data_IF_554871799224
#
_entry.id   IF_554871799224
#
_cell.length_a   1.000
_cell.length_b   1.000
_cell.length_c   1.000
_cell.angle_alpha   90.00
_cell.angle_beta   90.00
_cell.angle_gamma   90.00
#
_symmetry.space_group_name_H-M   'P 1'
#
loop_
_entity.id
_entity.type
_entity.pdbx_description
1 polymer ?
#
# COMPACT_ATOMS: atom_id res chain seq x y z
N UNK A 1 -4.08 0.72 4.54
CA UNK A 1 -3.03 -0.51 4.43
C UNK A 1 -3.53 -1.63 5.65
N UNK A 2 -3.93 -2.73 5.10
CA UNK A 2 -4.70 -3.63 6.06
C UNK A 2 -4.23 -4.16 7.40
N UNK A 3 -3.54 -3.51 8.01
CA UNK A 3 -3.28 -3.29 9.02
C UNK A 3 -2.15 -4.39 9.47
N UNK A 4 -1.80 -5.24 9.04
CA UNK A 4 -0.25 -6.27 9.27
C UNK A 4 0.60 -5.52 9.79
N UNK A 5 1.39 -6.05 10.45
CA UNK A 5 3.14 -5.90 10.33
C UNK A 5 3.86 -6.28 9.23
N UNK A 6 4.73 -5.37 9.05
CA UNK A 6 4.99 -5.90 7.93
C UNK A 6 6.12 -7.00 8.06
N UNK A 7 7.23 -7.05 9.36
CA UNK A 7 7.57 -8.64 9.67
C UNK A 7 6.47 -9.41 9.48
N UNK A 8 5.55 -9.50 10.06
CA UNK A 8 3.57 -10.94 9.83
C UNK A 8 3.96 -11.00 8.28
N UNK A 9 3.50 -9.98 7.11
CA UNK A 9 3.83 -9.97 5.59
C UNK A 9 4.82 -10.88 5.65
N UNK A 10 6.11 -9.83 5.34
CA UNK A 10 7.10 -11.01 5.34
C UNK A 10 7.12 -12.17 5.33
N UNK A 11 7.19 -12.82 6.77
CA UNK A 11 6.89 -14.00 7.28
C UNK A 11 6.10 -14.73 6.22
N UNK A 12 4.34 -14.20 6.56
CA UNK A 12 4.05 -15.02 5.32
C UNK A 12 3.76 -15.28 4.01
N UNK A 13 5.11 -14.30 3.40
CA UNK A 13 5.43 -14.09 2.30
C UNK A 13 6.37 -15.30 1.71
N UNK A 14 7.59 -15.49 3.08
CA UNK A 14 9.01 -16.16 3.23
C UNK A 14 10.04 -15.48 2.46
N UNK A 15 9.85 -14.18 2.30
CA UNK A 15 11.23 -13.12 1.97
C UNK A 15 11.47 -12.53 3.61
N UNK A 16 12.62 -11.42 3.37
CA UNK A 16 12.69 -10.69 4.49
C UNK A 16 12.21 -9.37 4.67
N UNK A 17 11.96 -9.13 6.26
CA UNK A 17 11.52 -8.13 5.99
C UNK A 17 12.27 -6.64 5.08
N UNK A 18 13.29 -6.70 5.29
CA UNK A 18 13.79 -5.58 4.71
C UNK A 18 14.02 -5.11 3.29
N UNK A 19 13.48 -7.00 2.50
CA UNK A 19 13.32 -6.81 1.19
C UNK A 19 11.58 -6.12 1.04
N UNK A 20 10.99 -6.85 1.96
CA UNK A 20 9.80 -6.19 1.85
C UNK A 20 9.34 -4.46 2.16
N UNK A 21 10.56 -4.09 2.75
CA UNK A 21 10.59 -2.37 3.18
C UNK A 21 11.29 -1.42 1.97
N UNK A 22 12.21 -2.49 0.90
CA UNK A 22 12.67 -1.81 0.19
C UNK A 22 11.25 -1.69 -1.02
N UNK A 23 10.80 -3.04 -1.22
CA UNK A 23 9.71 -2.49 -2.16
C UNK A 23 8.71 -2.17 -1.86
N UNK A 24 8.03 -1.59 -0.94
CA UNK A 24 7.09 -0.40 -0.52
C UNK A 24 7.98 0.73 -0.26
N UNK A 25 9.37 0.93 -0.43
CA UNK A 25 9.82 2.35 -0.92
C UNK A 25 10.24 3.00 -2.16
N UNK A 26 9.87 1.53 -3.16
CA UNK A 26 10.47 1.56 -4.63
C UNK A 26 12.17 1.73 -3.96
N UNK A 27 12.54 1.17 -3.47
CA UNK A 27 14.26 1.70 -3.31
C UNK A 27 14.94 0.25 -2.72
N UNK A 28 15.68 0.04 -3.47
CA UNK A 28 17.13 -1.17 -3.29
C UNK A 28 18.31 -0.84 -3.09
N UNK A 29 18.98 0.33 -3.62
CA UNK A 29 20.12 0.70 -3.92
C UNK A 29 19.85 2.61 -3.96
N UNK A 30 20.55 3.49 -3.85
CA UNK A 30 20.29 4.81 -3.80
C UNK A 30 20.21 5.30 -4.74
N UNK A 31 20.61 4.86 -5.92
CA UNK A 31 19.92 5.15 -7.28
C UNK A 31 19.23 4.30 -8.29
N UNK A 32 18.67 2.95 -7.58
CA UNK A 32 17.42 1.95 -8.27
C UNK A 32 16.02 1.93 -7.47
N UNK A 33 14.92 2.23 -8.58
CA UNK A 33 13.78 1.48 -8.04
C UNK A 33 13.85 -0.23 -7.90
N UNK A 34 12.79 -0.37 -6.89
CA UNK A 34 12.81 -1.73 -6.76
C UNK A 34 12.37 -2.61 -7.89
N UNK A 35 12.80 -3.95 -8.18
CA UNK A 35 13.07 -4.41 -9.20
C UNK A 35 12.52 -6.32 -8.67
N UNK A 36 11.34 -6.16 -8.22
CA UNK A 36 10.84 -7.69 -7.88
C UNK A 36 10.78 -8.36 -8.70
N UNK A 37 11.47 -9.96 -8.44
CA UNK A 37 10.88 -10.82 -9.72
C UNK A 37 9.24 -11.35 -9.68
N UNK A 38 8.97 -12.15 -10.29
CA UNK A 38 7.77 -12.22 -10.55
C UNK A 38 7.42 -13.35 -9.69
N UNK A 39 8.27 -14.26 -9.25
CA UNK A 39 7.97 -15.27 -7.67
C UNK A 39 7.83 -13.78 -6.65
N UNK A 40 8.35 -13.22 -6.49
CA UNK A 40 8.10 -11.93 -5.19
C UNK A 40 6.63 -11.53 -5.43
N UNK A 41 6.18 -11.06 -6.45
CA UNK A 41 5.27 -10.39 -6.73
C UNK A 41 4.12 -11.08 -5.97
N UNK A 42 4.31 -12.55 -6.92
CA UNK A 42 3.10 -14.10 -6.62
C UNK A 42 3.47 -14.06 -5.17
N UNK A 43 4.52 -14.29 -4.54
CA UNK A 43 4.37 -14.78 -3.21
C UNK A 43 3.85 -13.35 -2.27
N UNK A 44 3.88 -12.34 -2.39
CA UNK A 44 3.33 -11.13 -1.67
C UNK A 44 1.76 -11.35 -2.00
N UNK A 45 1.02 -11.42 -3.25
CA UNK A 45 -0.11 -11.58 -3.63
C UNK A 45 -1.07 -12.34 -2.58
N UNK A 46 -0.16 -14.00 -2.96
CA UNK A 46 -0.63 -14.67 -2.12
C UNK A 46 -0.71 -14.75 -0.20
N UNK A 47 0.37 -13.89 0.12
CA UNK A 47 0.23 -12.97 1.71
C UNK A 47 -0.79 -12.44 2.38
N UNK A 48 -1.01 -11.83 0.43
CA UNK A 48 -2.02 -10.83 1.41
C UNK A 48 -3.82 -11.14 0.89
N UNK A 49 -3.85 -12.46 0.17
CA UNK A 49 -4.99 -13.19 -0.22
C UNK A 49 -5.80 -12.23 -1.05
N UNK A 50 -4.72 -11.59 -2.43
CA UNK A 50 -5.23 -11.05 -3.54
C UNK A 50 -4.62 -11.36 -4.46
N UNK A 51 -5.45 -11.08 -5.61
CA UNK A 51 -4.48 -11.29 -7.16
C UNK A 51 -3.31 -10.41 -7.46
N UNK A 52 -2.31 -10.94 -7.89
CA UNK A 52 -1.33 -11.05 -8.49
C UNK A 52 -1.06 -9.48 -9.28
N UNK A 53 -2.25 -9.08 -10.00
CA UNK A 53 -2.27 -7.99 -10.91
C UNK A 53 -3.01 -6.53 -10.01
N UNK A 54 -3.33 -7.11 -8.87
CA UNK A 54 -3.39 -5.95 -7.88
C UNK A 54 -2.46 -5.00 -7.18
N UNK A 55 -1.16 -6.15 -7.46
CA UNK A 55 0.55 -5.39 -7.21
C UNK A 55 0.95 -4.66 -8.16
N UNK A 56 0.18 -4.91 -9.38
CA UNK A 56 0.91 -4.53 -10.39
C UNK A 56 0.01 -2.53 -10.97
N UNK A 57 0.78 -1.96 -11.19
CA UNK A 57 0.19 -0.94 -11.97
C UNK A 57 -0.81 -0.39 -12.94
N UNK A 58 -2.15 -0.15 -12.08
CA UNK A 58 -2.96 -0.30 -13.70
C UNK A 58 -2.45 0.69 -14.38
N UNK A 59 -3.11 0.02 -15.41
CA UNK A 59 -2.78 1.24 -16.66
C UNK A 59 -3.23 2.56 -16.65
N UNK A 60 -2.41 3.69 -16.77
CA UNK A 60 -2.16 5.18 -16.39
C UNK A 60 -3.42 6.17 -16.82
N UNK A 61 -4.70 5.17 -17.28
CA UNK A 61 -6.08 5.55 -17.35
C UNK A 61 -7.41 5.52 -16.62
N UNK A 62 -6.77 4.09 -15.61
CA UNK A 62 -8.37 3.57 -14.64
C UNK A 62 -7.90 3.74 -12.96
N UNK A 63 -7.42 5.03 -12.90
CA UNK A 63 -7.06 5.08 -11.30
C UNK A 63 -8.79 5.41 -10.80
N UNK A 64 -9.99 5.05 -9.89
CA UNK A 64 -11.04 5.07 -9.60
C UNK A 64 -10.91 6.07 -8.27
N UNK A 65 -11.00 7.43 -8.70
CA UNK A 65 -10.82 7.91 -7.06
C UNK A 65 -11.86 7.57 -6.16
N UNK A 66 -11.57 6.34 -5.35
CA UNK A 66 -12.81 5.83 -4.69
C UNK A 66 -12.28 5.90 -3.08
N UNK A 67 -11.56 6.71 -2.49
CA UNK A 67 -11.26 7.13 -0.94
C UNK A 67 -11.41 8.69 -0.51
N UNK A 68 -12.76 8.85 -0.80
CA UNK A 68 -13.61 10.30 -0.16
C UNK A 68 -14.55 9.59 1.06
N UNK A 69 -13.85 8.89 1.79
CA UNK A 69 -14.97 8.60 3.16
C UNK A 69 -14.88 9.63 4.20
N UNK A 70 -15.66 10.56 3.67
CA UNK A 70 -16.36 11.58 4.55
C UNK A 70 -16.91 10.58 5.82
N UNK A 71 -16.14 11.63 7.03
CA UNK A 71 -17.00 11.51 8.30
C UNK A 71 -16.60 12.65 8.94
N UNK A 72 -18.01 13.49 8.50
CA UNK A 72 -18.89 14.63 9.34
C UNK A 72 -19.15 15.03 10.65
N UNK A 73 -18.41 15.15 11.88
CA UNK A 73 -19.28 15.95 12.56
C UNK A 73 -18.95 17.15 12.71
N UNK A 74 -19.76 18.23 12.42
CA UNK A 74 -20.57 19.33 12.59
C UNK A 74 -20.56 19.79 14.24
N UNK A 75 -20.34 20.51 14.63
CA UNK A 75 -21.29 21.04 15.42
C UNK A 75 -20.47 22.51 16.43
N UNK A 76 -20.67 23.73 15.98
CA UNK A 76 -21.38 25.07 16.68
C UNK A 76 -21.13 25.60 18.10
N UNK A 77 -20.34 26.39 18.53
CA UNK A 77 -21.12 27.79 18.73
C UNK A 77 -19.98 29.06 18.78
N UNK A 78 -20.59 30.11 17.37
CA UNK A 78 -22.01 30.85 17.59
C UNK A 78 -21.19 31.81 18.00
N UNK A 79 -21.32 33.14 16.71
CA UNK A 79 -21.70 34.38 17.21
C UNK A 79 -21.32 35.56 17.32
N UNK A 80 -20.28 35.64 15.73
CA UNK A 80 -20.15 36.93 15.73
C UNK A 80 -21.62 38.29 16.10
N UNK A 81 -21.26 39.44 16.35
CA UNK A 81 -20.52 40.78 15.50
C UNK A 81 -20.39 41.94 16.94
N UNK A 82 -20.11 43.42 16.61
CA UNK A 82 -19.35 43.97 15.73
C UNK A 82 -18.33 44.55 16.47
#
# INVERSE_FOLDING_TARGET
>A
MQGLSQAYLAERAGISRSLLSNLERNSYNRNRAADPTLSTIYRIAAALDVSPLQLLPADEGQVDEHDQSQDSAEMSVESLPQ
#
